data_IF_581357764687
#
_entry.id   IF_581357764687
#
_cell.length_a   1.000
_cell.length_b   1.000
_cell.length_c   1.000
_cell.angle_alpha   90.00
_cell.angle_beta   90.00
_cell.angle_gamma   90.00
#
_symmetry.space_group_name_H-M   'P 1'
#
loop_
_entity.id
_entity.type
_entity.pdbx_description
1 polymer ?
#
# COMPACT_ATOMS: atom_id res chain seq x y z
N UNK A 1 -8.66 0.94 15.36
CA UNK A 1 -7.61 1.04 15.10
C UNK A 1 -6.22 1.32 15.75
N UNK A 2 -5.71 0.83 15.31
CA UNK A 2 -4.08 0.66 16.34
C UNK A 2 -3.35 2.00 16.41
N UNK A 3 -2.90 2.60 17.34
CA UNK A 3 -2.54 4.25 17.74
C UNK A 3 -0.91 3.95 17.41
N UNK A 4 -0.30 3.37 16.80
CA UNK A 4 1.04 3.05 15.65
C UNK A 4 0.33 3.16 14.53
N UNK A 5 -0.60 2.93 14.10
CA UNK A 5 -0.51 3.52 12.42
C UNK A 5 -0.69 5.11 12.52
N UNK A 6 -1.92 5.57 13.27
CA UNK A 6 -1.71 6.99 13.05
C UNK A 6 -0.88 7.65 13.27
N UNK A 7 0.24 7.60 14.47
CA UNK A 7 1.23 8.02 14.72
C UNK A 7 2.53 8.06 13.48
N UNK A 8 2.89 6.82 13.37
CA UNK A 8 3.53 6.61 11.85
C UNK A 8 2.97 7.47 10.21
N UNK A 9 1.54 7.32 10.62
CA UNK A 9 0.63 8.54 9.33
C UNK A 9 1.38 9.61 9.62
N UNK A 10 1.15 10.38 11.06
CA UNK A 10 1.33 11.63 11.33
C UNK A 10 3.08 11.82 11.25
N UNK A 11 3.64 11.49 11.29
CA UNK A 11 5.26 11.28 11.45
C UNK A 11 5.69 11.18 9.77
N UNK A 12 4.68 10.52 9.15
CA UNK A 12 4.96 10.47 7.42
C UNK A 12 4.62 12.01 6.52
N UNK A 13 3.22 12.29 7.55
CA UNK A 13 2.93 13.76 6.76
C UNK A 13 3.48 15.09 7.40
N UNK A 14 4.68 14.82 8.71
CA UNK A 14 5.67 15.72 9.00
C UNK A 14 6.89 15.64 8.24
N UNK A 15 7.36 14.34 8.13
CA UNK A 15 8.40 14.19 7.00
C UNK A 15 8.53 15.02 5.46
N UNK A 16 7.13 14.71 4.93
CA UNK A 16 6.55 15.02 3.74
C UNK A 16 6.67 16.47 3.38
N UNK A 17 6.26 17.43 4.79
CA UNK A 17 5.97 18.36 4.85
C UNK A 17 4.49 18.45 4.41
N UNK A 18 3.71 17.83 4.12
CA UNK A 18 2.45 17.61 3.67
C UNK A 18 2.44 17.50 2.20
N UNK A 19 3.40 17.25 1.47
CA UNK A 19 3.19 17.32 0.49
C UNK A 19 2.60 15.89 -0.32
N UNK A 20 1.86 15.91 -1.21
CA UNK A 20 1.17 15.04 -1.49
C UNK A 20 0.91 14.84 -3.25
N UNK A 21 0.28 13.77 -4.03
CA UNK A 21 0.87 13.87 -5.20
C UNK A 21 -0.66 14.34 -5.69
N UNK A 22 -1.13 14.74 -7.01
CA UNK A 22 -2.39 15.37 -7.46
C UNK A 22 -3.19 14.03 -7.93
N UNK A 23 -3.79 13.64 -6.84
CA UNK A 23 -4.81 12.62 -6.48
C UNK A 23 -5.78 12.74 -5.75
N UNK A 24 -7.12 12.76 -5.62
CA UNK A 24 -8.41 12.73 -4.55
C UNK A 24 -7.83 11.44 -3.53
N UNK A 25 -8.08 11.71 -1.91
CA UNK A 25 -8.11 10.70 -1.44
C UNK A 25 -9.17 9.33 -1.54
N UNK A 26 -9.19 8.65 -1.81
CA UNK A 26 -10.24 7.77 -1.91
C UNK A 26 -11.63 7.90 -0.78
N UNK A 27 -12.68 8.10 -1.22
CA UNK A 27 -13.67 7.47 -0.28
C UNK A 27 -14.38 6.29 -0.34
N UNK A 28 -15.03 5.65 1.03
CA UNK A 28 -15.58 4.60 0.97
C UNK A 28 -16.29 3.64 -0.17
N UNK A 29 -17.30 4.93 -0.88
CA UNK A 29 -17.62 4.23 -2.08
C UNK A 29 -16.32 3.63 -2.81
N UNK A 30 -15.48 4.47 -3.42
CA UNK A 30 -14.04 3.97 -4.14
C UNK A 30 -13.24 2.68 -3.72
N UNK A 31 -13.23 2.62 -2.12
CA UNK A 31 -12.80 1.69 -1.63
C UNK A 31 -13.21 0.51 -1.85
N UNK A 32 -14.60 0.21 -1.59
CA UNK A 32 -15.47 -0.47 -1.66
C UNK A 32 -15.55 -1.17 -3.57
N UNK A 33 -15.51 -0.65 -4.36
CA UNK A 33 -15.44 -0.61 -5.53
C UNK A 33 -14.47 -1.75 -6.26
N UNK A 34 -13.11 -1.12 -4.88
CA UNK A 34 -11.97 -2.29 -5.56
C UNK A 34 -12.04 -3.23 -4.81
N UNK A 35 -12.61 -3.50 -3.24
CA UNK A 35 -12.38 -4.79 -2.68
C UNK A 35 -13.11 -5.68 -3.44
N UNK A 36 -14.42 -5.09 -4.18
CA UNK A 36 -15.61 -5.83 -5.24
C UNK A 36 -14.81 -6.96 -6.07
N UNK A 37 -13.91 -5.79 -6.66
CA UNK A 37 -13.00 -6.12 -7.99
C UNK A 37 -12.05 -7.06 -8.04
N UNK A 38 -11.12 -6.65 -6.64
CA UNK A 38 -10.15 -7.66 -6.26
C UNK A 38 -10.31 -9.12 -5.77
N UNK A 39 -11.71 -8.73 -4.96
CA UNK A 39 -12.42 -10.04 -4.25
C UNK A 39 -11.53 -10.44 -3.05
N UNK A 40 -11.24 -9.01 -2.46
CA UNK A 40 -10.22 -9.21 -1.25
C UNK A 40 -10.84 -7.94 0.06
N UNK A 41 -11.62 -8.34 1.20
CA UNK A 41 -11.99 -7.24 2.16
C UNK A 41 -10.56 -6.41 2.45
N UNK A 42 -10.55 -5.21 2.51
CA UNK A 42 -9.45 -4.37 3.00
C UNK A 42 -9.80 -4.53 4.53
N UNK A 43 -8.59 -4.49 5.61
CA UNK A 43 -9.08 -4.28 7.13
C UNK A 43 -8.92 -2.77 7.47
N UNK A 44 -9.48 -2.50 8.55
CA UNK A 44 -9.64 -1.04 8.70
C UNK A 44 -8.47 0.02 8.92
N UNK A 45 -7.13 -0.61 9.43
CA UNK A 45 -6.03 -0.15 8.84
C UNK A 45 -5.67 0.54 7.67
N UNK A 46 -5.45 -0.83 6.65
CA UNK A 46 -5.39 -0.40 5.13
C UNK A 46 -6.19 0.86 4.23
N UNK A 47 -7.75 0.55 4.96
CA UNK A 47 -8.79 1.63 4.73
C UNK A 47 -8.02 3.32 5.27
N UNK A 48 -7.64 2.64 6.67
CA UNK A 48 -7.13 4.24 6.94
C UNK A 48 -5.84 4.91 6.46
N UNK A 49 -5.17 3.44 5.92
CA UNK A 49 -3.96 4.06 4.95
C UNK A 49 -4.23 4.62 4.11
N UNK A 50 -5.43 3.64 2.83
CA UNK A 50 -5.53 4.29 1.73
C UNK A 50 -6.20 5.95 1.89
N UNK A 51 -6.78 6.43 2.57
CA UNK A 51 -7.63 7.60 2.95
C UNK A 51 -6.33 8.43 3.46
N UNK A 52 -5.66 8.23 4.48
CA UNK A 52 -4.61 9.22 4.69
C UNK A 52 -3.05 9.35 4.39
N UNK A 53 -2.55 8.26 3.85
CA UNK A 53 -1.33 7.86 3.41
C UNK A 53 -0.73 7.98 2.26
N UNK A 54 -1.75 7.01 1.37
CA UNK A 54 -1.35 6.56 0.18
C UNK A 54 -1.41 7.52 -0.65
N UNK A 55 -1.43 8.56 -0.76
CA UNK A 55 -1.41 9.72 -1.57
C UNK A 55 -0.12 10.67 -1.18
N UNK A 56 0.52 10.59 -0.11
CA UNK A 56 1.79 11.07 0.44
C UNK A 56 2.96 10.98 -0.81
N UNK A 57 3.36 12.04 -0.83
CA UNK A 57 4.87 12.14 -1.56
C UNK A 57 6.11 12.35 -0.84
N UNK A 58 6.94 11.14 -0.70
CA UNK A 58 7.74 11.22 0.13
C UNK A 58 9.00 10.35 -0.33
N UNK A 59 10.56 10.62 -0.52
CA UNK A 59 11.21 10.26 -1.37
C UNK A 59 11.09 9.29 -2.44
N UNK A 60 11.61 8.11 -2.44
CA UNK A 60 11.18 6.54 -3.66
C UNK A 60 10.25 5.86 -3.31
N UNK A 61 9.59 5.87 -2.38
CA UNK A 61 8.64 4.70 -2.05
C UNK A 61 7.13 5.30 -2.58
N UNK A 62 6.40 4.87 -3.18
CA UNK A 62 4.74 5.38 -3.96
C UNK A 62 4.13 3.93 -3.36
N UNK A 63 3.43 4.32 -2.69
CA UNK A 63 2.18 3.19 -2.75
C UNK A 63 1.55 3.15 -3.54
N UNK A 64 1.05 1.71 -4.10
CA UNK A 64 -0.43 1.88 -4.69
C UNK A 64 -1.73 2.35 -4.06
N UNK A 65 -2.17 3.40 -5.35
CA UNK A 65 -3.44 4.09 -4.82
C UNK A 65 -4.33 4.14 -5.78
N UNK A 66 -5.54 4.14 -5.14
CA UNK A 66 -7.20 4.37 -5.73
C UNK A 66 -7.08 5.19 -6.52
N UNK A 67 -7.83 5.05 -8.00
CA UNK A 67 -8.34 6.07 -8.78
C UNK A 67 -9.34 5.88 -9.56
N UNK A 68 -10.39 6.47 -9.93
CA UNK A 68 -11.84 6.56 -10.54
C UNK A 68 -11.14 6.08 -11.96
N UNK A 69 -9.94 6.41 -12.38
CA UNK A 69 -9.13 6.14 -14.20
C UNK A 69 -8.51 5.27 -13.78
N UNK A 70 -8.42 3.88 -13.60
CA UNK A 70 -7.51 2.67 -13.78
C UNK A 70 -6.56 2.72 -14.65
N UNK A 71 -6.08 3.60 -15.54
CA UNK A 71 -4.99 3.68 -16.17
C UNK A 71 -3.99 4.89 -15.53
N UNK A 72 -4.09 5.38 -14.56
CA UNK A 72 -3.37 6.32 -13.51
C UNK A 72 -2.34 5.03 -13.23
N UNK A 73 -0.82 6.45 -13.30
CA UNK A 73 0.16 5.33 -12.61
C UNK A 73 0.13 4.93 -11.40
N UNK A 74 0.50 4.25 -10.41
CA UNK A 74 0.16 3.12 -9.28
C UNK A 74 -1.01 2.48 -8.94
N UNK A 75 -2.07 2.99 -9.69
CA UNK A 75 -3.06 2.22 -10.00
C UNK A 75 -3.09 0.66 -8.96
N UNK A 76 -4.19 0.39 -7.95
CA UNK A 76 -3.73 -0.32 -7.42
C UNK A 76 -4.59 -2.01 -8.24
N UNK A 77 -5.56 -1.60 -8.63
CA UNK A 77 -6.16 -3.07 -9.04
C UNK A 77 -5.58 -3.36 -10.47
N UNK A 78 -4.51 -2.60 -11.48
CA UNK A 78 -3.89 -2.86 -12.33
C UNK A 78 -2.58 -3.86 -11.82
N UNK A 79 -2.13 -2.97 -10.41
CA UNK A 79 -0.79 -3.71 -10.30
C UNK A 79 -1.16 -5.27 -9.41
N UNK A 80 -2.26 -5.47 -9.00
CA UNK A 80 -2.74 -6.74 -8.63
C UNK A 80 -2.71 -7.64 -9.71
N UNK A 81 -3.53 -7.07 -10.51
CA UNK A 81 -3.48 -8.23 -12.00
C UNK A 81 -2.23 -8.59 -12.54
N UNK A 82 -1.29 -7.29 -12.57
CA UNK A 82 -0.14 -8.15 -13.08
C UNK A 82 0.85 -8.44 -12.29
N UNK A 83 1.01 -8.47 -10.52
CA UNK A 83 1.38 -9.04 -9.40
C UNK A 83 0.66 -10.76 -9.50
N UNK A 84 -0.29 -11.01 -9.65
CA UNK A 84 -1.02 -12.03 -10.22
C UNK A 84 -0.50 -12.89 -11.07
N UNK A 85 -0.08 -12.52 -12.13
CA UNK A 85 0.39 -13.41 -13.43
C UNK A 85 1.83 -13.10 -13.21
N UNK A 86 2.80 -12.69 -12.24
CA UNK A 86 4.06 -12.61 -11.81
C UNK A 86 3.64 -13.95 -10.62
N UNK A 87 2.69 -14.09 -9.90
CA UNK A 87 2.37 -15.66 -8.89
C UNK A 87 2.77 -14.51 -7.80
N UNK A 88 2.50 -13.84 -7.53
CA UNK A 88 2.17 -13.22 -5.71
C UNK A 88 0.97 -14.19 -5.47
N UNK A 89 0.76 -14.46 -4.78
CA UNK A 89 -0.14 -15.40 -3.89
C UNK A 89 -1.41 -14.63 -3.42
N UNK A 90 -2.58 -15.04 -4.23
CA UNK A 90 -4.24 -14.80 -4.12
C UNK A 90 -4.44 -14.01 -3.38
N UNK A 91 -4.09 -14.66 -1.80
CA UNK A 91 -4.57 -13.82 -0.72
C UNK A 91 -3.50 -13.23 -0.14
N UNK A 92 -2.49 -12.53 -1.15
CA UNK A 92 -1.69 -11.19 -0.55
C UNK A 92 -2.18 -9.92 -1.39
N UNK A 93 -1.95 -9.08 -0.59
CA UNK A 93 -2.60 -7.99 -1.22
C UNK A 93 -1.82 -6.75 -1.67
N UNK A 94 -1.11 -6.75 -2.87
CA UNK A 94 -0.25 -5.58 -3.24
C UNK A 94 -0.32 -4.08 -2.43
N UNK A 95 0.53 -3.73 -2.03
CA UNK A 95 0.39 -2.34 -1.73
C UNK A 95 1.18 -1.35 -2.45
N UNK A 96 2.38 -2.02 -2.29
CA UNK A 96 3.37 -1.21 -3.46
C UNK A 96 4.00 -1.74 -4.59
N UNK A 97 4.57 -1.39 -5.67
CA UNK A 97 5.17 -2.10 -6.28
C UNK A 97 6.81 -1.40 -6.47
N UNK A 98 7.99 -2.10 -6.20
CA UNK A 98 9.07 -1.80 -6.45
C UNK A 98 10.25 -2.64 -7.30
N UNK A 99 10.19 -1.96 -9.02
CA UNK A 99 10.86 -2.36 -9.77
C UNK A 99 10.37 -3.82 -9.96
N UNK A 100 9.29 -4.30 -10.37
CA UNK A 100 8.60 -5.80 -10.70
C UNK A 100 8.42 -6.29 -9.21
N UNK A 101 8.86 -6.45 -7.74
CA UNK A 101 8.72 -6.74 -7.23
C UNK A 101 7.76 -5.93 -5.98
N UNK A 102 7.20 -6.50 -4.97
CA UNK A 102 5.55 -6.19 -4.14
C UNK A 102 5.96 -6.29 -2.74
N UNK A 103 6.11 -5.17 -2.01
CA UNK A 103 5.18 -5.40 -0.56
C UNK A 103 3.62 -5.85 -0.51
N UNK A 104 2.91 -6.62 0.14
CA UNK A 104 2.14 -7.12 0.32
C UNK A 104 2.12 -7.33 1.22
N UNK A 105 0.30 -6.81 1.95
CA UNK A 105 -0.42 -7.40 2.71
C UNK A 105 -0.91 -8.46 3.11
N UNK A 106 -0.55 -9.24 3.85
CA UNK A 106 -1.56 -10.83 3.88
C UNK A 106 -2.89 -10.75 4.65
N UNK A 107 -3.58 -11.60 4.84
CA UNK A 107 -4.92 -11.77 5.82
C UNK A 107 -4.66 -11.86 7.26
N UNK A 108 -3.22 -11.80 8.18
CA UNK A 108 -3.24 -11.13 9.06
C UNK A 108 -2.89 -10.24 9.28
N UNK A 109 -2.62 -8.97 8.07
CA UNK A 109 -2.38 -7.27 8.32
C UNK A 109 -0.65 -6.97 8.74
N UNK A 110 -0.11 -8.34 8.66
CA UNK A 110 1.63 -8.74 8.29
C UNK A 110 1.73 -7.86 6.92
N UNK A 111 2.90 -7.08 6.40
CA UNK A 111 3.65 -7.09 5.49
C UNK A 111 4.79 -7.54 4.79
N UNK A 112 4.59 -8.44 3.78
CA UNK A 112 5.42 -9.41 3.13
C UNK A 112 5.92 -8.85 1.84
N UNK A 113 7.44 -8.92 2.42
CA UNK A 113 7.98 -8.59 0.47
C UNK A 113 7.81 -9.72 -0.75
N UNK A 114 7.68 -9.38 -1.21
CA UNK A 114 7.94 -10.70 -2.18
C UNK A 114 8.32 -10.41 -3.89
N UNK A 115 9.56 -11.08 -4.10
CA UNK A 115 10.26 -11.15 -5.30
C UNK A 115 9.92 -12.30 -6.10
N UNK A 116 10.25 -11.86 -7.67
CA UNK A 116 10.16 -12.63 -8.33
C UNK A 116 11.26 -13.91 -8.30
N UNK A 117 11.94 -13.51 -7.65
CA UNK A 117 13.48 -14.51 -7.34
C UNK A 117 13.07 -15.66 -6.40
N UNK A 118 11.78 -15.62 -5.64
CA UNK A 118 11.44 -16.54 -4.95
C UNK A 118 12.14 -16.78 -3.37
N UNK A 119 13.38 -16.00 -3.06
CA UNK A 119 14.23 -15.43 -2.27
C UNK A 119 13.92 -14.74 -1.13
N UNK A 120 12.63 -13.23 -1.08
CA UNK A 120 12.66 -13.08 0.03
C UNK A 120 12.27 -13.36 1.44
N UNK A 121 12.57 -13.31 3.06
CA UNK A 121 11.84 -13.59 4.19
C UNK A 121 11.45 -12.40 4.63
N UNK A 122 11.66 -11.18 4.14
CA UNK A 122 11.49 -9.66 4.29
C UNK A 122 10.56 -9.67 5.11
N UNK A 123 9.28 -9.21 5.99
CA UNK A 123 8.16 -8.54 6.47
C UNK A 123 8.57 -7.74 7.38
N UNK A 124 7.16 -7.22 7.98
CA UNK A 124 6.82 -6.32 8.61
C UNK A 124 5.77 -6.13 9.58
N UNK A 125 5.82 -6.76 11.16
CA UNK A 125 4.44 -6.91 12.04
C UNK A 125 3.43 -6.40 11.40
N UNK A 126 2.91 -4.79 11.15
CA UNK A 126 2.39 -3.82 10.39
C UNK A 126 2.46 -2.90 9.60
N UNK A 127 1.68 -2.10 9.28
CA UNK A 127 1.31 -1.27 8.28
C UNK A 127 2.61 0.01 8.57
N UNK A 128 2.33 0.45 10.54
CA UNK A 128 2.95 1.43 10.63
C UNK A 128 4.51 0.73 10.54
N UNK A 129 4.62 -0.40 10.72
CA UNK A 129 6.62 -0.57 10.90
C UNK A 129 7.10 -0.58 9.71
N UNK A 130 6.37 -1.26 8.71
CA UNK A 130 6.56 -0.77 7.08
C UNK A 130 6.91 0.88 6.82
N UNK A 131 5.64 1.55 7.06
CA UNK A 131 6.20 3.37 7.07
C UNK A 131 7.09 3.32 7.85
N UNK A 132 7.69 3.23 8.53
CA UNK A 132 8.27 3.87 9.86
C UNK A 132 9.66 3.07 8.62
N UNK A 133 9.94 1.54 8.90
CA UNK A 133 11.37 1.25 8.15
C UNK A 133 11.71 1.28 6.84
N UNK A 134 10.85 1.42 6.07
CA UNK A 134 10.80 1.48 4.62
C UNK A 134 10.39 2.92 3.84
N UNK A 135 9.42 3.56 4.65
CA UNK A 135 9.11 4.95 3.91
C UNK A 135 9.75 5.80 4.64
N UNK A 136 9.83 5.82 5.88
CA UNK A 136 10.55 7.41 6.53
C UNK A 136 12.14 6.75 6.76
N UNK A 137 11.84 5.80 6.97
CA UNK A 137 14.09 5.85 7.09
C UNK A 137 14.64 4.84 5.98
N UNK A 138 13.80 4.37 5.07
CA UNK A 138 14.14 3.69 3.89
C UNK A 138 15.01 4.96 3.01
N UNK A 139 14.45 6.07 3.00
CA UNK A 139 15.08 7.24 2.25
C UNK A 139 16.50 7.92 2.09
#
# INVERSE_FOLDING_TARGET
MDNKLVEAVDALINASAGERIRLLEPDDELIDNYESKIGITFGDEYRYFLKNASTIFFGNIEPLVLSPDINSRGDLLRAVKVARQLGVPSNWLPICEDNGDYYCLDQTGKIRFWSGNGVSSESWPTLADWINDVWIDGN
#
